data_IF_202810109889
#
_entry.id   IF_202810109889
#
_cell.length_a   1.000
_cell.length_b   1.000
_cell.length_c   1.000
_cell.angle_alpha   90.00
_cell.angle_beta   90.00
_cell.angle_gamma   90.00
#
_symmetry.space_group_name_H-M   'P 1'
#
loop_
_entity.id
_entity.type
_entity.pdbx_description
1 polymer ?
#
# COMPACT_ATOMS: atom_id res chain seq x y z
N UNK A 1 13.42 -25.99 -6.07
CA UNK A 1 12.59 -25.04 -5.39
C UNK A 1 13.06 -23.77 -5.23
N UNK A 2 12.78 -22.80 -6.05
CA UNK A 2 13.43 -21.61 -6.06
C UNK A 2 12.98 -21.16 -5.27
N UNK A 3 13.52 -20.76 -4.20
CA UNK A 3 13.38 -19.56 -3.04
C UNK A 3 13.36 -17.97 -3.70
N UNK A 4 11.56 -17.83 -3.64
CA UNK A 4 10.60 -16.56 -3.69
C UNK A 4 11.64 -15.72 -3.09
N UNK A 5 12.71 -15.06 -3.54
CA UNK A 5 12.94 -13.97 -2.27
C UNK A 5 12.05 -12.59 -1.98
N UNK A 6 11.57 -12.82 -0.86
CA UNK A 6 10.77 -11.48 -0.45
C UNK A 6 11.58 -10.24 -0.75
N UNK A 7 11.14 -9.23 -1.63
CA UNK A 7 11.98 -8.01 -1.53
C UNK A 7 11.28 -6.94 -0.61
N UNK A 8 12.20 -6.66 0.25
CA UNK A 8 11.93 -5.59 1.50
C UNK A 8 11.72 -3.51 0.97
N UNK A 9 10.78 -3.28 1.21
CA UNK A 9 10.74 -1.50 0.55
C UNK A 9 10.14 -0.83 1.60
N UNK A 10 10.96 0.25 2.11
CA UNK A 10 10.40 1.09 3.01
C UNK A 10 9.64 2.07 2.41
N UNK A 11 8.62 2.56 2.65
CA UNK A 11 7.69 4.13 2.11
C UNK A 11 7.45 5.08 3.02
N UNK A 12 7.27 6.37 2.41
CA UNK A 12 7.24 7.76 3.51
C UNK A 12 6.10 8.06 2.88
N UNK A 13 5.56 9.02 3.14
CA UNK A 13 4.65 10.22 2.14
C UNK A 13 5.06 11.91 3.78
N UNK A 14 5.20 12.70 2.70
CA UNK A 14 5.40 14.23 3.22
C UNK A 14 4.62 14.81 2.40
N UNK A 15 3.77 15.44 3.46
CA UNK A 15 2.67 17.02 3.12
C UNK A 15 3.01 18.30 3.72
N UNK A 16 3.73 19.29 3.20
CA UNK A 16 4.42 20.50 3.42
C UNK A 16 3.40 21.06 4.49
N UNK A 17 2.00 21.13 4.42
CA UNK A 17 1.31 21.24 4.78
C UNK A 17 -0.02 20.39 4.67
N UNK A 18 -1.18 20.46 5.42
CA UNK A 18 -2.17 19.10 5.78
C UNK A 18 -3.66 20.23 5.58
N UNK A 19 -4.25 20.04 4.43
CA UNK A 19 -4.18 19.86 3.38
C UNK A 19 -3.02 20.41 2.53
N UNK A 20 -2.43 20.50 1.71
CA UNK A 20 -1.35 21.30 0.77
C UNK A 20 -2.06 20.76 -0.99
N UNK A 21 -1.68 20.96 -1.84
CA UNK A 21 -1.41 21.14 -3.60
C UNK A 21 -0.80 20.00 -3.87
N UNK A 22 0.47 20.08 -2.88
CA UNK A 22 1.30 18.70 -3.15
C UNK A 22 2.11 18.23 -2.18
N UNK A 23 2.26 17.31 -2.25
CA UNK A 23 3.43 16.33 -1.37
C UNK A 23 4.67 15.56 -1.69
N UNK A 24 5.57 14.77 -1.22
CA UNK A 24 6.66 13.95 -1.78
C UNK A 24 6.45 12.76 -0.76
N UNK A 25 6.36 11.75 -2.26
CA UNK A 25 6.64 10.47 -1.32
C UNK A 25 8.18 9.84 -1.54
N UNK A 26 8.68 8.76 -0.50
CA UNK A 26 10.02 8.40 -0.71
C UNK A 26 9.81 6.66 -0.57
N UNK A 27 10.86 6.09 -1.56
CA UNK A 27 11.15 4.51 -1.17
C UNK A 27 12.52 4.25 -1.62
N UNK A 28 12.43 3.72 -0.05
CA UNK A 28 13.91 2.67 -0.29
C UNK A 28 13.81 1.42 -0.20
N UNK A 29 14.48 0.75 -1.26
CA UNK A 29 14.65 -0.77 -1.19
C UNK A 29 16.17 -0.97 -0.51
N UNK A 30 16.49 -1.67 0.62
CA UNK A 30 17.27 -1.56 1.30
C UNK A 30 18.61 -2.84 0.26
N UNK A 31 17.89 -4.02 0.05
CA UNK A 31 18.73 -4.75 -1.28
C UNK A 31 19.51 -3.86 -2.03
N UNK A 32 18.94 -3.52 -2.69
CA UNK A 32 19.78 -2.52 -3.77
C UNK A 32 20.64 -1.41 -3.91
N UNK A 33 19.86 -0.94 -2.55
CA UNK A 33 20.64 0.57 -2.06
C UNK A 33 19.70 1.68 -2.71
N UNK A 34 19.11 1.17 -3.50
CA UNK A 34 18.09 2.40 -4.62
C UNK A 34 17.01 3.11 -3.64
N UNK A 35 17.05 4.42 -3.57
CA UNK A 35 16.00 5.08 -2.56
C UNK A 35 15.39 6.38 -4.07
N UNK A 36 14.08 6.43 -4.21
CA UNK A 36 13.41 7.04 -4.76
C UNK A 36 12.55 8.53 -4.20
N UNK A 37 12.37 9.57 -4.43
CA UNK A 37 11.77 10.31 -4.15
C UNK A 37 11.34 11.04 -5.01
N UNK A 38 9.78 11.38 -4.79
CA UNK A 38 8.80 12.06 -5.93
C UNK A 38 8.08 12.92 -5.63
N UNK A 39 8.42 14.20 -6.35
CA UNK A 39 6.79 15.33 -5.74
C UNK A 39 5.68 14.68 -6.46
N UNK A 40 4.88 14.82 -5.75
CA UNK A 40 3.21 14.31 -6.16
C UNK A 40 2.19 15.59 -6.44
N UNK A 41 1.39 16.22 -7.23
CA UNK A 41 0.51 16.83 -7.26
C UNK A 41 -0.93 16.10 -7.14
N UNK A 42 -2.11 17.22 -6.38
CA UNK A 42 -2.80 16.16 -6.30
C UNK A 42 -3.41 17.81 -4.83
N UNK A 43 -4.91 17.83 -5.34
CA UNK A 43 -5.58 19.19 -5.31
C UNK A 43 -6.07 18.79 -3.47
N UNK A 44 -5.95 17.56 -3.11
CA UNK A 44 -6.72 16.73 -1.89
C UNK A 44 -5.32 16.20 -1.36
N UNK A 45 -4.04 16.72 -1.44
CA UNK A 45 -3.03 15.94 -0.47
C UNK A 45 -3.11 16.11 0.82
N UNK A 46 -3.29 15.20 1.09
CA UNK A 46 -2.93 15.13 3.02
C UNK A 46 -1.75 14.00 3.15
N UNK A 47 -0.84 14.14 4.42
CA UNK A 47 -0.16 13.15 4.64
C UNK A 47 -0.33 11.82 4.59
N UNK A 48 -1.77 11.56 4.66
CA UNK A 48 -2.73 10.18 4.25
C UNK A 48 -2.40 9.48 2.72
N UNK A 49 -2.54 10.62 2.29
CA UNK A 49 -2.75 10.35 0.46
C UNK A 49 -1.05 10.28 -0.04
N UNK A 50 -0.37 10.87 0.66
CA UNK A 50 1.00 10.74 0.47
C UNK A 50 1.65 9.61 1.00
N UNK A 51 1.42 9.15 1.86
CA UNK A 51 1.76 7.88 2.35
C UNK A 51 1.00 6.48 1.86
N UNK A 52 -0.26 6.66 1.02
CA UNK A 52 -0.86 5.78 0.61
C UNK A 52 -0.19 5.69 -0.83
N UNK A 53 0.16 7.05 -1.64
CA UNK A 53 1.24 7.11 -2.94
C UNK A 53 2.08 6.92 -2.61
N UNK A 54 2.76 6.26 -2.12
CA UNK A 54 4.40 6.03 -1.65
C UNK A 54 4.23 3.88 -1.49
N UNK A 55 3.29 4.03 -1.17
CA UNK A 55 2.49 2.46 -1.16
C UNK A 55 2.48 1.58 -2.53
N UNK A 56 1.90 2.83 -3.10
CA UNK A 56 1.26 2.41 -4.22
C UNK A 56 2.54 2.37 -5.20
N UNK A 57 3.26 3.51 -5.26
CA UNK A 57 4.45 3.62 -6.26
C UNK A 57 5.37 2.55 -5.97
N UNK A 58 5.66 1.72 -5.05
CA UNK A 58 6.80 0.72 -4.33
C UNK A 58 6.39 -0.19 -5.18
N UNK A 59 4.85 -0.82 -5.06
CA UNK A 59 4.15 -1.85 -5.17
C UNK A 59 3.98 -1.86 -6.70
N UNK A 60 4.16 -0.70 -7.51
CA UNK A 60 3.85 -0.44 -9.02
C UNK A 60 5.72 -0.80 -9.65
N UNK A 61 6.64 -0.04 -8.84
CA UNK A 61 7.76 -0.10 -9.09
C UNK A 61 8.83 -1.75 -9.32
N UNK A 62 8.21 -2.61 -7.97
CA UNK A 62 8.91 -3.51 -7.51
C UNK A 62 8.22 -4.95 -8.45
N UNK A 63 8.98 -5.42 -9.16
CA UNK A 63 8.54 -6.72 -10.05
C UNK A 63 9.20 -8.61 -9.40
N UNK A 64 8.49 -8.51 -7.83
CA UNK A 64 8.92 -9.14 -7.53
C UNK A 64 7.32 -10.10 -7.11
N UNK A 65 7.86 -11.44 -6.40
CA UNK A 65 6.58 -12.43 -6.23
C UNK A 65 6.06 -11.84 -5.32
N UNK A 66 7.03 -11.60 -3.95
CA UNK A 66 6.85 -11.91 -2.73
C UNK A 66 7.39 -9.83 -2.15
N UNK A 67 6.49 -8.80 -1.86
CA UNK A 67 6.65 -7.69 -1.65
C UNK A 67 6.55 -7.28 0.30
N UNK A 68 7.23 -6.91 1.09
CA UNK A 68 7.19 -6.58 2.00
C UNK A 68 7.68 -5.49 2.35
N UNK A 69 6.50 -4.25 2.53
CA UNK A 69 6.28 -3.05 2.58
C UNK A 69 6.57 -2.76 4.08
N UNK A 70 7.53 -1.25 4.54
CA UNK A 70 7.85 -1.26 5.74
C UNK A 70 7.36 0.15 5.78
N UNK A 71 6.31 0.68 6.86
CA UNK A 71 5.62 1.67 6.55
C UNK A 71 5.31 2.29 8.47
N UNK A 72 5.82 3.51 8.48
CA UNK A 72 5.65 4.30 9.98
C UNK A 72 3.79 4.49 9.89
N UNK A 73 3.26 4.64 8.93
CA UNK A 73 1.72 4.90 8.87
C UNK A 73 1.03 4.02 9.18
N UNK A 74 0.66 4.12 10.37
CA UNK A 74 -0.75 3.42 11.36
C UNK A 74 -2.34 3.40 10.30
N UNK A 75 -2.71 4.51 9.47
CA UNK A 75 -3.53 4.53 8.90
C UNK A 75 -3.46 3.83 7.65
N UNK A 76 -2.21 3.46 6.88
CA UNK A 76 -2.27 2.67 5.66
C UNK A 76 -1.73 0.93 6.50
N UNK A 77 -1.12 0.56 7.39
CA UNK A 77 -0.96 -0.62 7.40
C UNK A 77 -1.90 -1.11 7.97
N UNK A 78 -2.65 -0.41 9.15
CA UNK A 78 -4.21 -1.26 9.70
C UNK A 78 -5.23 -0.96 8.68
N UNK A 79 -4.99 -0.68 7.63
CA UNK A 79 -6.62 -0.44 6.78
C UNK A 79 -6.44 -1.34 5.50
N UNK A 80 -4.68 -1.40 5.27
CA UNK A 80 -4.75 -2.46 4.72
C UNK A 80 -4.39 -4.13 4.86
N UNK A 81 -4.25 -4.12 6.00
CA UNK A 81 -4.39 -5.77 6.56
C UNK A 81 -5.92 -5.80 7.26
N UNK A 82 -6.54 -5.09 7.89
CA UNK A 82 -7.92 -5.73 8.84
C UNK A 82 -9.10 -5.14 7.74
N UNK A 83 -9.13 -3.77 7.13
CA UNK A 83 -10.13 -2.89 6.29
C UNK A 83 -10.33 -3.20 4.71
N UNK A 84 -9.70 -3.28 4.20
CA UNK A 84 -9.54 -3.26 2.51
C UNK A 84 -10.37 -4.11 2.03
N UNK A 85 -11.01 -5.28 2.62
CA UNK A 85 -11.54 -6.43 2.11
C UNK A 85 -12.56 -5.84 2.11
N UNK A 86 -13.06 -5.72 3.55
CA UNK A 86 -14.72 -5.22 3.79
C UNK A 86 -14.96 -3.97 3.14
N UNK A 87 -14.47 -3.67 2.74
CA UNK A 87 -14.72 -1.98 2.43
C UNK A 87 -14.73 -2.59 0.85
N UNK A 88 -13.88 -3.36 0.33
CA UNK A 88 -14.32 -3.52 -1.29
C UNK A 88 -15.74 -3.72 -1.55
N UNK A 89 -15.98 -4.88 -0.51
CA UNK A 89 -17.17 -5.76 -0.14
C UNK A 89 -18.36 -4.52 0.06
N UNK A 90 -18.48 -3.80 0.82
CA UNK A 90 -19.14 -2.76 0.94
C UNK A 90 -18.94 -1.81 -0.26
N UNK A 91 -18.35 -1.80 -1.57
CA UNK A 91 -18.24 -0.18 -2.39
C UNK A 91 -17.31 0.76 -1.85
N UNK A 92 -16.79 0.88 -1.00
CA UNK A 92 -15.72 1.61 -0.57
C UNK A 92 -17.18 2.76 0.18
N UNK A 93 -18.03 3.05 0.18
CA UNK A 93 -19.09 3.78 0.94
C UNK A 93 -18.73 4.85 2.02
N UNK A 94 -18.68 6.18 1.70
CA UNK A 94 -18.24 6.66 3.02
C UNK A 94 -16.79 6.56 3.73
N UNK A 95 -15.86 5.66 2.84
CA UNK A 95 -14.81 5.89 2.95
C UNK A 95 -13.73 6.84 2.89
N UNK A 96 -12.51 7.72 3.37
CA UNK A 96 -11.63 8.72 3.06
C UNK A 96 -10.97 8.28 2.17
N UNK A 97 -10.26 8.85 1.39
CA UNK A 97 -9.32 8.36 0.02
C UNK A 97 -9.69 6.90 -0.86
N UNK A 98 -11.13 6.94 -1.08
CA UNK A 98 -11.90 5.24 -1.99
C UNK A 98 -10.90 5.31 -2.94
N UNK A 99 -10.83 6.43 -3.49
CA UNK A 99 -9.89 5.97 -4.93
C UNK A 99 -8.40 5.61 -4.99
N UNK A 100 -7.71 6.20 -3.83
CA UNK A 100 -6.60 5.31 -3.56
C UNK A 100 -6.71 3.99 -2.98
N UNK A 101 -7.28 3.70 -1.84
CA UNK A 101 -7.62 2.21 -1.53
C UNK A 101 -8.20 1.00 -2.17
N UNK A 102 -9.40 1.61 -3.26
CA UNK A 102 -9.73 0.52 -4.73
C UNK A 102 -8.25 0.27 -5.60
N UNK A 103 -7.02 1.23 -5.66
CA UNK A 103 -5.73 0.85 -6.37
C UNK A 103 -5.65 0.00 -5.30
N UNK A 104 -5.16 0.36 -4.24
CA UNK A 104 -4.42 -0.50 -3.13
C UNK A 104 -5.17 -1.63 -2.86
N UNK A 105 -5.97 -2.02 -2.74
CA UNK A 105 -6.57 -3.09 -3.47
C UNK A 105 -6.69 -4.32 -4.13
N UNK A 106 -6.08 -3.71 -5.12
CA UNK A 106 -5.94 -4.05 -6.99
C UNK A 106 -4.79 -4.44 -6.86
N UNK A 107 -3.85 -3.63 -6.11
CA UNK A 107 -2.47 -3.78 -6.56
C UNK A 107 -1.84 -5.05 -5.32
N UNK A 108 -2.67 -5.17 -4.31
CA UNK A 108 -2.14 -6.34 -3.23
C UNK A 108 -3.36 -7.13 -3.01
N UNK A 109 -4.51 -7.42 -3.68
CA UNK A 109 -5.40 -8.77 -3.81
C UNK A 109 -6.31 -9.09 -5.05
N UNK A 110 -5.41 -8.35 -6.35
CA UNK A 110 -6.41 -8.26 -7.53
C UNK A 110 -5.89 -9.74 -8.07
N UNK A 111 -6.44 -10.30 -8.93
CA UNK A 111 -6.77 -11.92 -8.83
C UNK A 111 -5.88 -11.80 -10.43
N UNK A 112 -4.34 -11.34 -10.61
CA UNK A 112 -3.54 -11.39 -12.01
C UNK A 112 -2.33 -11.62 -11.73
N UNK A 113 -2.19 -11.13 -10.53
CA UNK A 113 -0.38 -11.33 -9.82
C UNK A 113 -0.83 -11.48 -8.50
N UNK A 114 -0.54 -12.84 -8.19
CA UNK A 114 -0.27 -13.85 -6.78
C UNK A 114 0.55 -13.32 -6.34
N UNK A 115 0.86 -11.71 -6.05
CA UNK A 115 1.98 -11.11 -4.97
C UNK A 115 1.29 -11.35 -3.80
N UNK A 116 2.64 -11.89 -3.06
CA UNK A 116 2.31 -11.58 -1.22
C UNK A 116 2.68 -10.53 -0.82
N UNK A 117 1.65 -9.61 -0.40
CA UNK A 117 1.97 -7.90 -0.25
C UNK A 117 1.72 -8.12 1.57
N UNK A 118 2.98 -7.59 2.09
CA UNK A 118 3.06 -7.70 3.53
C UNK A 118 3.29 -6.62 4.02
N UNK A 119 2.77 -6.12 5.24
CA UNK A 119 2.89 -4.92 5.54
C UNK A 119 3.05 -4.35 7.23
N UNK A 120 4.79 -4.11 7.51
CA UNK A 120 4.76 -4.15 8.57
C UNK A 120 4.86 -2.46 8.92
N UNK A 121 4.28 -2.69 9.93
CA UNK A 121 4.19 -1.04 10.46
C UNK A 121 5.26 -0.83 11.24
N UNK A 122 6.23 0.23 11.11
CA UNK A 122 7.74 0.28 11.83
C UNK A 122 7.76 1.77 12.32
N UNK A 123 7.77 1.49 14.13
CA UNK A 123 7.68 3.09 14.60
C UNK A 123 8.70 3.66 13.69
N UNK A 124 8.28 5.11 13.84
CA UNK A 124 9.04 5.89 13.08
C UNK A 124 10.20 6.72 13.64
N UNK A 125 11.33 6.27 12.59
CA UNK A 125 12.63 6.70 12.96
C UNK A 125 13.72 5.35 13.30
N UNK A 126 12.68 3.99 13.74
CA UNK A 126 13.28 3.05 14.34
C UNK A 126 14.42 1.96 13.29
N UNK A 127 14.25 2.27 12.05
CA UNK A 127 14.67 1.37 11.31
C UNK A 127 15.58 2.59 9.99
N UNK A 128 16.45 2.17 9.81
CA UNK A 128 17.53 2.99 8.75
C UNK A 128 16.76 3.24 7.45
N UNK A 129 15.84 2.02 7.13
CA UNK A 129 15.21 2.51 6.00
C UNK A 129 14.07 3.31 5.75
N UNK A 130 13.43 3.46 7.51
CA UNK A 130 12.59 4.18 7.21
C UNK A 130 13.08 5.50 7.33
N UNK A 131 14.01 6.00 7.76
CA UNK A 131 14.50 7.26 7.79
C UNK A 131 14.94 8.03 6.08
N UNK A 132 15.57 7.28 5.77
CA UNK A 132 16.26 7.25 4.11
C UNK A 132 14.62 7.57 3.73
N UNK A 133 13.53 6.77 3.90
CA UNK A 133 12.24 6.91 3.26
C UNK A 133 11.44 8.24 3.29
N UNK A 134 11.87 8.57 4.79
CA UNK A 134 11.36 10.16 5.29
C UNK A 134 11.91 11.25 4.80
N UNK A 135 13.36 10.92 4.83
CA UNK A 135 14.10 11.82 3.94
C UNK A 135 13.73 12.25 2.95
N UNK A 136 13.74 11.07 1.67
CA UNK A 136 13.34 10.95 0.43
C UNK A 136 11.92 11.87 0.52
N UNK A 137 10.97 11.42 0.96
CA UNK A 137 9.54 12.25 0.93
C UNK A 137 9.61 13.73 1.18
N UNK A 138 10.33 13.91 2.36
CA UNK A 138 10.46 15.40 2.86
C UNK A 138 10.99 15.97 1.84
N UNK A 139 12.15 15.61 1.27
CA UNK A 139 13.14 16.45 0.41
C UNK A 139 12.22 16.74 -1.15
N UNK A 140 11.50 15.29 -1.57
CA UNK A 140 10.61 15.88 -2.83
C UNK A 140 9.30 16.59 -3.24
N UNK A 141 8.74 16.85 -1.25
CA UNK A 141 7.85 17.53 -0.97
C UNK A 141 8.71 18.89 -1.29
N UNK A 142 9.65 19.34 -0.72
CA UNK A 142 10.04 20.78 -0.51
C UNK A 142 10.74 21.52 -1.79
N UNK A 143 11.07 20.30 -2.87
CA UNK A 143 12.14 20.45 -4.11
C UNK A 143 11.49 21.59 -4.94
N UNK A 144 11.64 22.41 -5.34
CA UNK A 144 11.29 23.36 -5.97
C UNK A 144 11.62 22.73 -8.19
N UNK A 145 11.94 21.42 -8.35
CA UNK A 145 12.31 21.28 -9.12
C UNK A 145 10.40 20.72 -9.95
N UNK A 146 10.74 21.17 -11.10
CA UNK A 146 9.44 21.19 -12.11
C UNK A 146 8.31 19.63 -12.41
N UNK A 147 9.80 18.46 -11.97
CA UNK A 147 9.11 17.03 -12.19
C UNK A 147 8.38 16.93 -11.23
N UNK A 148 7.12 16.23 -11.69
CA UNK A 148 5.93 16.32 -10.75
C UNK A 148 5.73 14.77 -11.08
N UNK A 149 5.15 13.86 -10.05
CA UNK A 149 5.02 12.26 -11.03
C UNK A 149 2.98 12.30 -10.82
N UNK A 150 2.61 12.19 -12.39
CA UNK A 150 1.31 11.69 -12.64
C UNK A 150 1.32 10.69 -12.08
N UNK A 151 0.82 10.44 -11.16
CA UNK A 151 0.55 8.97 -10.51
C UNK A 151 -0.95 8.37 -11.15
N UNK A 152 -1.94 9.40 -11.43
CA UNK A 152 -2.95 9.21 -12.61
C UNK A 152 -2.75 8.80 -13.57
N UNK A 153 -2.33 9.70 -14.50
CA UNK A 153 -1.64 8.94 -15.62
C UNK A 153 -0.76 7.49 -15.65
N UNK A 154 0.25 7.25 -14.56
CA UNK A 154 0.65 6.51 -14.26
C UNK A 154 0.17 5.04 -14.66
N UNK A 155 -0.74 5.17 -13.04
CA UNK A 155 -1.58 4.43 -12.66
C UNK A 155 -2.87 3.74 -14.02
N UNK A 156 -3.48 4.58 -14.85
CA UNK A 156 -4.27 4.05 -15.84
C UNK A 156 -3.22 3.78 -17.23
N UNK A 157 -2.18 3.80 -16.73
CA UNK A 157 -1.18 3.44 -17.80
C UNK A 157 -0.94 1.90 -17.69
N UNK A 158 -0.57 1.57 -16.28
CA UNK A 158 -0.24 0.45 -15.90
C UNK A 158 -1.91 -0.23 -15.81
N UNK A 159 -2.65 0.03 -15.44
CA UNK A 159 -3.75 -0.99 -15.42
C UNK A 159 -4.08 -1.24 -16.76
N UNK A 160 -3.75 0.22 -18.22
CA UNK A 160 -4.05 -0.58 -19.36
C UNK A 160 -3.07 -1.48 -19.82
N UNK A 161 -1.56 -1.06 -19.32
CA UNK A 161 -0.87 -2.38 -19.93
C UNK A 161 -1.24 -3.98 -19.79
N UNK A 162 -1.82 -4.18 -19.05
CA UNK A 162 -2.64 -5.69 -18.59
C UNK A 162 -3.55 -5.73 -18.72
N UNK A 163 -4.72 -5.78 -19.84
CA UNK A 163 -6.00 -5.89 -20.33
C UNK A 163 -6.58 -7.17 -19.12
N UNK A 164 -5.71 -8.18 -18.60
CA UNK A 164 -6.22 -9.14 -17.85
C UNK A 164 -6.45 -8.54 -16.57
N UNK A 165 -5.75 -7.15 -15.89
CA UNK A 165 -5.95 -6.56 -14.90
C UNK A 165 -6.88 -5.96 -14.90
N UNK A 166 -8.10 -5.72 -16.03
CA UNK A 166 -9.02 -4.98 -15.86
C UNK A 166 -10.13 -5.73 -14.70
N UNK A 167 -10.86 -4.97 -14.11
CA UNK A 167 -11.85 -5.58 -13.67
C UNK A 167 -12.47 -6.27 -14.25
N UNK A 168 -12.80 -7.72 -14.25
CA UNK A 168 -14.43 -7.95 -14.19
C UNK A 168 -15.07 -7.66 -12.96
N UNK A 169 -16.30 -6.87 -13.28
CA UNK A 169 -17.38 -6.60 -12.38
C UNK A 169 -17.35 -7.35 -11.59
N UNK A 170 -17.05 -7.61 -10.25
CA UNK A 170 -17.14 -8.71 -9.25
C UNK A 170 -18.78 -9.14 -9.22
N UNK A 171 -18.78 -10.70 -10.11
CA UNK A 171 -19.64 -11.40 -9.96
C UNK A 171 -20.08 -11.38 -8.07
N UNK A 172 -21.54 -11.39 -7.92
CA UNK A 172 -22.46 -10.78 -6.44
C UNK A 172 -21.46 -12.18 -5.77
N UNK A 173 -20.90 -12.27 -4.77
CA UNK A 173 -20.80 -13.37 -3.73
C UNK A 173 -21.60 -14.04 -3.94
N UNK A 174 -21.39 -15.49 -3.69
CA UNK A 174 -22.32 -16.53 -3.54
C UNK A 174 -22.15 -16.18 -1.77
N UNK A 175 -23.66 -16.58 -1.45
CA UNK A 175 -23.97 -16.65 0.15
C UNK A 175 -23.27 -17.73 0.68
N UNK A 176 -22.15 -17.30 1.59
CA UNK A 176 -21.62 -18.54 2.62
C UNK A 176 -22.31 -19.35 2.96
N UNK A 177 -22.43 -20.46 3.16
CA UNK A 177 -22.95 -21.58 4.09
C UNK A 177 -22.68 -21.31 5.41
N UNK A 178 -24.02 -21.32 6.29
CA UNK A 178 -23.82 -21.06 7.46
C UNK A 178 -22.91 -21.98 7.97
N UNK A 179 -21.50 -21.94 9.00
CA UNK A 179 -20.55 -22.67 9.50
C UNK A 179 -21.57 -23.93 10.27
N UNK A 180 -20.94 -25.19 10.46
CA UNK A 180 -21.89 -26.59 11.28
C UNK A 180 -21.38 -25.77 12.44
N UNK A 181 -22.24 -26.07 13.86
CA UNK A 181 -21.99 -26.04 15.18
C UNK A 181 -20.91 -26.41 15.62
N UNK A 182 -20.18 -25.41 15.97
CA UNK A 182 -18.74 -25.76 17.36
C UNK A 182 -19.44 -26.90 18.06
N UNK A 183 -18.79 -27.89 18.02
CA UNK A 183 -18.26 -29.33 19.19
C UNK A 183 -17.06 -28.61 20.17
N UNK A 184 -17.38 -28.43 20.99
CA UNK A 184 -16.31 -27.35 22.11
C UNK A 184 -15.64 -28.52 22.63
N UNK A 185 -14.35 -28.56 21.97
CA UNK A 185 -13.23 -29.83 22.68
C UNK A 185 -12.87 -28.67 24.29
N UNK A 186 -12.91 -29.17 25.29
CA UNK A 186 -12.45 -28.89 26.54
C UNK A 186 -10.95 -28.85 26.33
N UNK A 187 -10.19 -28.18 26.72
CA UNK A 187 -8.61 -28.64 27.02
C UNK A 187 -8.77 -27.71 28.23
N UNK A 188 -8.22 -28.67 29.34
CA UNK A 188 -7.90 -28.67 30.85
C UNK A 188 -6.47 -27.71 30.74
N UNK A 189 -6.18 -26.60 31.51
CA UNK A 189 -4.80 -25.81 31.30
C UNK A 189 -4.34 -26.95 33.26
N UNK A 190 -3.48 -27.06 32.77
CA UNK A 190 -2.11 -27.53 34.29
C UNK A 190 -1.77 -26.37 34.54
N UNK A 191 -0.91 -26.08 35.66
CA UNK A 191 0.37 -25.08 35.34
C UNK A 191 1.35 -26.22 36.19
N UNK A 192 2.55 -24.97 35.71
CA UNK A 192 3.47 -25.51 36.77
C UNK A 192 4.48 -24.35 36.27
#
# INVERSE_FOLDING_TARGET
>A
MTDSKTVSVYTDGACPSNPSPTGGIGIYNPSTGIGIGYKVQDEDMTNNRAEMLAVIMALMSEDAESIEIFTDSEYVSKNLTENIQRWRSDGYKGIKNSDLWEILHDLTYGAINVRFVYVTFVRRGSHVGNKVADALASGAANTTDNYVWDYKKDIDSWINKDPTKRHKKASKPKPKAKPAPNNEAKTSFMPF
#
